data_IF_691276342376
#
_entry.id   IF_691276342376
#
_cell.length_a   1.000
_cell.length_b   1.000
_cell.length_c   1.000
_cell.angle_alpha   90.00
_cell.angle_beta   90.00
_cell.angle_gamma   90.00
#
_symmetry.space_group_name_H-M   'P 1'
#
loop_
_entity.id
_entity.type
_entity.pdbx_description
1 polymer ?
#
# COMPACT_ATOMS: atom_id res chain seq x y z
N UNK A 1 15.62 -9.26 22.82
CA UNK A 1 15.91 -8.48 22.02
C UNK A 1 15.00 -6.76 22.25
N UNK A 2 15.52 -6.12 23.34
CA UNK A 2 15.09 -5.11 23.47
C UNK A 2 14.52 -4.04 22.97
N UNK A 3 15.36 -3.59 21.46
CA UNK A 3 15.25 -2.61 20.64
C UNK A 3 13.69 -2.70 19.92
N UNK A 4 13.61 -4.16 19.45
CA UNK A 4 12.61 -4.35 18.16
C UNK A 4 11.35 -4.65 19.11
N UNK A 5 11.23 -5.34 20.41
CA UNK A 5 9.84 -5.58 21.08
C UNK A 5 9.61 -3.62 21.49
N UNK A 6 10.72 -2.74 22.21
CA UNK A 6 10.06 -1.28 22.29
C UNK A 6 9.67 -0.39 21.34
N UNK A 7 10.16 -0.85 20.33
CA UNK A 7 9.96 0.12 18.66
C UNK A 7 8.71 -1.17 18.11
N UNK A 8 8.48 -2.35 17.91
CA UNK A 8 7.22 -2.34 16.87
C UNK A 8 5.80 -1.80 17.76
N UNK A 9 5.63 -1.63 18.65
CA UNK A 9 4.22 -1.01 18.40
C UNK A 9 4.09 0.32 18.19
N UNK A 10 5.14 1.67 18.64
CA UNK A 10 5.08 2.69 17.75
C UNK A 10 5.14 2.50 16.28
N UNK A 11 6.23 1.68 15.63
CA UNK A 11 6.25 1.35 14.03
C UNK A 11 5.11 1.17 13.71
N UNK A 12 4.29 -0.02 14.65
CA UNK A 12 2.87 0.04 13.93
C UNK A 12 1.90 0.81 13.67
N UNK A 13 2.19 1.32 14.95
CA UNK A 13 0.85 2.55 15.09
C UNK A 13 0.83 3.70 14.15
N UNK A 14 1.76 4.67 14.60
CA UNK A 14 2.32 5.63 13.62
C UNK A 14 3.32 6.02 12.63
N UNK A 15 4.11 4.75 12.30
CA UNK A 15 5.05 4.22 11.09
C UNK A 15 6.67 4.98 11.97
N UNK A 16 7.60 4.57 11.22
CA UNK A 16 9.02 4.67 11.67
C UNK A 16 9.56 5.72 10.77
N UNK A 17 9.44 7.22 10.54
CA UNK A 17 10.77 8.15 10.00
C UNK A 17 11.95 7.17 9.79
N UNK A 18 11.93 7.66 8.25
CA UNK A 18 13.58 7.14 7.65
C UNK A 18 14.85 7.68 8.69
N UNK A 19 14.45 8.63 8.82
CA UNK A 19 15.42 9.11 9.65
C UNK A 19 15.74 8.51 11.39
N UNK A 20 14.79 8.11 11.94
CA UNK A 20 14.90 7.05 12.94
C UNK A 20 15.15 5.86 13.04
N UNK A 21 14.82 5.22 11.45
CA UNK A 21 14.87 4.15 11.33
C UNK A 21 16.25 4.00 11.32
N UNK A 22 17.28 4.59 10.69
CA UNK A 22 18.72 4.98 10.33
C UNK A 22 19.32 4.96 11.54
N UNK A 23 19.01 5.47 12.11
CA UNK A 23 19.78 6.08 13.85
C UNK A 23 19.42 4.69 14.51
N UNK A 24 18.33 3.91 14.45
CA UNK A 24 18.41 2.42 15.14
C UNK A 24 19.08 1.46 14.42
N UNK A 25 19.00 1.89 12.60
CA UNK A 25 20.36 0.62 12.44
C UNK A 25 21.46 0.90 12.80
N UNK A 26 21.87 2.25 12.65
CA UNK A 26 23.49 2.45 13.26
C UNK A 26 24.02 2.44 14.58
N UNK A 27 23.14 2.23 15.75
CA UNK A 27 22.95 1.88 17.13
C UNK A 27 23.10 0.96 17.06
N UNK A 28 22.26 -0.22 16.49
CA UNK A 28 22.41 -1.67 16.87
C UNK A 28 23.63 -2.11 15.74
N UNK A 29 24.47 -1.48 14.57
CA UNK A 29 25.89 -1.57 13.95
C UNK A 29 26.74 -1.16 14.68
N UNK A 30 26.75 -0.29 15.97
CA UNK A 30 27.57 0.37 16.87
C UNK A 30 27.75 -0.41 18.31
N UNK A 31 26.69 -1.28 18.26
CA UNK A 31 26.43 -2.29 19.35
C UNK A 31 27.08 -3.74 19.07
N UNK A 32 26.62 -4.01 17.95
CA UNK A 32 27.49 -5.36 17.42
C UNK A 32 29.15 -4.92 17.26
N UNK A 33 29.46 -3.77 16.93
CA UNK A 33 30.50 -3.67 16.22
C UNK A 33 31.68 -2.75 17.07
N UNK A 34 31.05 -2.14 17.93
CA UNK A 34 32.14 -1.42 18.83
C UNK A 34 32.16 -0.04 18.25
N UNK A 35 33.41 0.41 18.31
CA UNK A 35 34.46 1.71 17.61
C UNK A 35 34.71 0.79 16.55
N UNK A 36 34.69 -0.30 16.12
CA UNK A 36 35.10 -1.00 14.55
C UNK A 36 34.88 -0.05 13.42
N UNK A 37 36.00 0.64 12.57
CA UNK A 37 35.96 1.17 10.82
C UNK A 37 36.14 0.26 10.26
N UNK A 38 35.90 -0.67 10.67
CA UNK A 38 35.68 -1.52 9.19
C UNK A 38 35.39 -2.98 10.19
N UNK A 39 34.15 -2.88 9.31
CA UNK A 39 33.01 -4.03 8.90
C UNK A 39 33.22 -5.17 7.84
N UNK A 40 33.87 -6.38 8.08
CA UNK A 40 33.94 -7.80 6.86
C UNK A 40 32.99 -8.42 6.77
N UNK A 41 31.88 -8.00 7.48
CA UNK A 41 30.56 -8.89 7.35
C UNK A 41 29.27 -7.48 6.45
N UNK A 42 28.69 -8.15 5.61
CA UNK A 42 27.46 -7.59 4.87
C UNK A 42 26.47 -7.54 5.74
N UNK A 43 25.55 -6.86 5.65
CA UNK A 43 24.22 -6.85 6.83
C UNK A 43 23.24 -7.62 6.42
N UNK A 44 23.23 -7.99 5.32
CA UNK A 44 22.13 -9.40 4.99
C UNK A 44 23.04 -10.75 5.62
N UNK A 45 24.04 -11.08 5.85
CA UNK A 45 24.49 -12.47 6.62
C UNK A 45 24.47 -11.80 8.23
N UNK A 46 24.71 -10.81 8.80
CA UNK A 46 23.99 -10.18 10.32
C UNK A 46 22.72 -10.93 10.05
N UNK A 47 21.78 -10.38 9.04
CA UNK A 47 20.24 -11.11 9.39
C UNK A 47 19.97 -12.47 9.44
N UNK A 48 20.90 -13.26 8.73
CA UNK A 48 20.74 -14.37 8.66
C UNK A 48 20.92 -15.09 9.65
N UNK A 49 19.93 -16.30 9.70
CA UNK A 49 19.60 -17.28 10.99
C UNK A 49 21.19 -17.79 11.72
N UNK A 50 21.00 -17.74 12.59
CA UNK A 50 22.46 -19.08 13.05
C UNK A 50 22.67 -19.96 12.71
N UNK A 51 22.04 -20.77 11.85
CA UNK A 51 22.13 -22.49 11.31
C UNK A 51 23.14 -22.00 9.84
N UNK A 52 22.61 -20.72 9.12
CA UNK A 52 23.61 -19.76 7.92
C UNK A 52 24.52 -19.34 8.13
N UNK A 53 25.25 -19.40 9.49
CA UNK A 53 26.49 -18.87 9.62
C UNK A 53 25.69 -17.11 10.41
N UNK A 54 24.84 -16.64 10.36
CA UNK A 54 24.28 -15.13 10.78
C UNK A 54 24.05 -15.59 12.05
N UNK A 55 23.74 -14.03 12.66
CA UNK A 55 23.63 -13.76 14.04
C UNK A 55 21.99 -13.65 14.36
N UNK A 56 21.16 -13.83 13.28
CA UNK A 56 20.04 -13.70 13.80
C UNK A 56 19.18 -12.03 14.24
N UNK A 57 20.08 -11.40 13.75
CA UNK A 57 19.85 -10.06 13.97
C UNK A 57 18.55 -9.58 13.21
N UNK A 58 17.62 -8.90 13.40
CA UNK A 58 16.70 -7.76 13.37
C UNK A 58 16.72 -6.97 12.44
N UNK A 59 16.21 -7.24 11.25
CA UNK A 59 16.18 -6.46 10.06
C UNK A 59 15.16 -5.59 10.12
N UNK A 60 15.32 -4.02 11.07
CA UNK A 60 14.38 -2.70 10.97
C UNK A 60 13.62 -2.63 9.55
N UNK A 61 14.44 -2.24 8.63
CA UNK A 61 13.88 -2.01 7.47
C UNK A 61 12.76 -3.25 7.14
N UNK A 62 12.81 -4.28 7.02
CA UNK A 62 12.22 -5.44 6.77
C UNK A 62 11.54 -5.33 7.48
N UNK A 63 10.97 -5.90 8.19
CA UNK A 63 10.22 -5.58 9.82
C UNK A 63 9.31 -4.86 9.64
N UNK A 64 9.72 -3.41 9.53
CA UNK A 64 9.09 -2.16 9.14
C UNK A 64 7.95 -2.30 7.49
N UNK A 65 8.25 -2.71 6.95
CA UNK A 65 8.41 -2.79 5.67
C UNK A 65 7.11 -3.92 5.36
N UNK A 66 6.97 -5.22 6.15
CA UNK A 66 6.16 -6.02 6.49
C UNK A 66 4.81 -5.79 7.47
N UNK A 67 5.31 -4.71 8.25
CA UNK A 67 4.11 -4.25 9.12
C UNK A 67 3.18 -3.53 7.98
N UNK A 68 3.93 -2.58 7.33
CA UNK A 68 3.09 -2.01 6.11
C UNK A 68 2.07 -2.87 4.83
N UNK A 69 2.87 -3.79 4.80
CA UNK A 69 2.37 -4.86 4.29
C UNK A 69 0.93 -5.80 5.07
N UNK A 70 1.18 -5.45 5.87
CA UNK A 70 -0.43 -6.01 6.91
C UNK A 70 -1.11 -5.00 6.41
N UNK A 71 -0.95 -3.36 6.83
CA UNK A 71 -1.65 -2.34 6.47
C UNK A 71 -2.35 -2.42 4.96
N UNK A 72 -1.58 -3.10 4.29
CA UNK A 72 -1.90 -3.03 3.13
C UNK A 72 -3.20 -4.62 2.81
N UNK A 73 -3.04 -5.25 3.55
CA UNK A 73 -3.69 -6.61 3.31
C UNK A 73 -4.89 -6.23 3.93
N UNK A 74 -5.17 -5.51 5.33
CA UNK A 74 -6.75 -4.35 5.84
C UNK A 74 -6.91 -4.39 5.55
N UNK A 75 -6.41 -3.09 4.63
CA UNK A 75 -6.75 -2.10 3.20
C UNK A 75 -7.15 -2.82 2.17
N UNK A 76 -6.98 -3.82 1.79
CA UNK A 76 -7.76 -4.43 0.41
C UNK A 76 -8.71 -5.32 0.88
N UNK A 77 -9.17 -5.43 2.43
CA UNK A 77 -10.29 -6.04 2.86
C UNK A 77 -11.57 -5.92 2.71
N UNK A 78 -12.52 -6.06 1.71
CA UNK A 78 -13.92 -5.52 1.01
C UNK A 78 -14.86 -5.83 1.46
N UNK A 79 -16.25 -5.20 1.93
CA UNK A 79 -17.15 -5.46 2.52
C UNK A 79 -17.26 -5.09 3.84
N UNK A 80 -18.36 -6.23 4.94
CA UNK A 80 -18.71 -5.84 5.86
C UNK A 80 -17.44 -5.85 7.16
N UNK A 81 -16.06 -6.04 6.84
CA UNK A 81 -15.25 -6.48 7.68
C UNK A 81 -13.72 -4.66 6.83
N UNK A 82 -14.63 -3.80 6.16
CA UNK A 82 -13.63 -2.96 5.50
C UNK A 82 -14.05 -2.20 6.57
N UNK A 83 -12.33 -1.68 6.58
CA UNK A 83 -12.00 -0.90 7.81
C UNK A 83 -12.67 0.84 7.75
N UNK A 84 -12.86 1.26 8.52
CA UNK A 84 -13.07 2.68 8.37
C UNK A 84 -12.17 3.68 8.37
N UNK A 85 -10.77 3.33 8.54
CA UNK A 85 -9.39 4.25 8.32
C UNK A 85 -9.40 4.03 6.50
N UNK A 86 -9.57 2.52 6.17
CA UNK A 86 -9.24 2.47 4.81
C UNK A 86 -10.78 3.53 3.69
N UNK A 87 -11.79 3.25 4.41
CA UNK A 87 -12.43 4.21 3.81
C UNK A 87 -12.18 5.81 3.45
N UNK A 88 -11.49 6.09 4.43
CA UNK A 88 -10.83 7.30 4.73
C UNK A 88 -9.69 8.03 3.70
N UNK A 89 -8.62 6.60 3.94
CA UNK A 89 -7.31 6.51 2.73
C UNK A 89 -8.04 6.67 1.78
N UNK A 90 -9.17 6.08 0.77
CA UNK A 90 -9.83 6.02 -0.32
C UNK A 90 -10.48 7.54 -0.81
N UNK A 91 -11.03 8.17 -0.12
CA UNK A 91 -11.41 9.71 0.03
C UNK A 91 -9.88 10.35 -0.51
N UNK A 92 -9.53 10.32 0.51
CA UNK A 92 -8.26 11.17 0.73
C UNK A 92 -6.99 10.71 -0.83
N UNK A 93 -7.05 9.53 -1.05
CA UNK A 93 -6.17 8.52 -2.54
C UNK A 93 -6.99 9.70 -3.80
N UNK A 94 -8.36 9.69 -4.00
CA UNK A 94 -9.08 9.89 -4.81
C UNK A 94 -9.15 11.48 -4.87
N UNK A 95 -9.16 12.30 -3.68
CA UNK A 95 -8.90 13.98 -3.42
C UNK A 95 -8.01 13.94 -4.50
N UNK A 96 -6.74 13.54 -4.52
CA UNK A 96 -5.47 13.83 -4.71
C UNK A 96 -5.17 13.31 -5.91
N UNK A 97 -6.03 13.13 -6.92
CA UNK A 97 -5.88 12.78 -8.27
C UNK A 97 -5.64 14.31 -9.29
N UNK A 98 -4.43 13.74 -10.24
CA UNK A 98 -3.08 14.74 -10.91
C UNK A 98 -4.70 15.04 -12.14
N UNK A 99 -3.83 16.01 -12.52
CA UNK A 99 -4.93 16.62 -13.59
C UNK A 99 -5.15 15.89 -15.18
N UNK A 100 -4.25 15.24 -15.26
CA UNK A 100 -4.60 14.15 -16.44
C UNK A 100 -5.56 13.22 -16.19
N UNK A 101 -6.36 12.77 -14.66
CA UNK A 101 -7.45 12.20 -13.95
C UNK A 101 -8.68 13.14 -14.18
N UNK A 102 -8.75 14.70 -14.79
CA UNK A 102 -9.94 15.18 -14.05
C UNK A 102 -11.09 14.70 -15.38
N UNK A 103 -11.04 14.23 -16.26
CA UNK A 103 -11.84 13.39 -17.06
C UNK A 103 -12.43 12.19 -16.28
N UNK A 104 -12.07 11.71 -14.82
CA UNK A 104 -12.86 11.04 -14.21
C UNK A 104 -13.82 11.54 -13.48
N UNK A 105 -14.89 11.29 -13.04
CA UNK A 105 -15.92 11.30 -12.20
C UNK A 105 -15.14 11.10 -10.99
N UNK A 106 -14.93 12.30 -10.05
CA UNK A 106 -14.74 12.44 -8.49
C UNK A 106 -15.47 11.23 -7.50
N UNK A 107 -16.78 11.09 -7.95
CA UNK A 107 -17.80 10.11 -7.44
C UNK A 107 -17.42 8.46 -8.09
N UNK A 108 -16.33 8.35 -8.94
CA UNK A 108 -16.50 6.98 -9.32
C UNK A 108 -15.01 6.59 -8.79
N UNK A 109 -14.07 7.61 -8.00
CA UNK A 109 -12.71 7.00 -7.89
C UNK A 109 -12.94 6.23 -6.68
N UNK A 110 -12.79 5.11 -6.53
CA UNK A 110 -13.49 4.17 -5.37
C UNK A 110 -12.02 3.52 -5.02
N UNK A 111 -11.14 2.87 -5.74
CA UNK A 111 -10.02 2.51 -4.66
C UNK A 111 -9.26 2.72 -6.05
N UNK A 112 -8.17 2.36 -5.71
CA UNK A 112 -6.40 2.85 -6.60
C UNK A 112 -6.19 1.27 -7.42
N UNK A 113 -6.43 0.47 -6.12
CA UNK A 113 -5.55 -0.65 -6.65
C UNK A 113 -7.24 -1.89 -7.95
N UNK A 114 -8.15 -1.29 -7.73
CA UNK A 114 -9.03 -1.94 -8.30
C UNK A 114 -9.28 -1.08 -9.83
N UNK A 115 -8.84 -0.07 -9.80
CA UNK A 115 -9.02 1.02 -10.79
C UNK A 115 -7.98 1.33 -11.30
N UNK A 116 -8.08 1.79 -12.86
CA UNK A 116 -6.70 2.45 -13.52
C UNK A 116 -6.73 4.14 -13.37
N UNK A 117 -7.55 4.58 -12.43
CA UNK A 117 -6.97 6.09 -12.39
C UNK A 117 -5.82 6.35 -11.89
N UNK A 118 -5.08 7.23 -11.58
CA UNK A 118 -3.78 7.69 -10.88
C UNK A 118 -4.46 8.95 -9.88
N UNK A 119 -3.59 8.30 -8.54
CA UNK A 119 -2.96 9.51 -7.55
C UNK A 119 -1.65 10.40 -7.70
N UNK A 120 -1.48 11.69 -7.48
CA UNK A 120 -0.83 11.83 -7.22
C UNK A 120 -0.09 11.52 -5.91
N UNK A 121 0.94 10.70 -5.92
CA UNK A 121 1.69 10.59 -4.78
C UNK A 121 2.82 10.92 -4.03
N UNK A 122 3.16 12.47 -4.21
CA UNK A 122 3.64 13.42 -3.57
C UNK A 122 2.98 14.35 -2.78
N UNK A 123 1.54 14.01 -3.47
CA UNK A 123 0.69 15.23 -2.38
C UNK A 123 0.07 14.23 -1.57
N UNK A 124 0.16 12.93 -1.11
CA UNK A 124 -0.45 12.15 -0.17
C UNK A 124 0.02 12.24 1.21
N UNK A 125 -0.56 12.05 2.17
CA UNK A 125 0.23 12.01 4.13
C UNK A 125 1.26 10.88 3.78
N UNK A 126 2.44 10.95 4.65
CA UNK A 126 3.74 10.38 4.50
C UNK A 126 3.33 8.59 4.39
N UNK A 127 2.22 8.61 5.40
CA UNK A 127 1.82 7.00 5.75
C UNK A 127 1.05 6.54 4.50
N UNK A 128 0.21 7.13 3.48
CA UNK A 128 -0.29 6.75 2.76
C UNK A 128 0.81 6.71 1.25
N UNK A 129 1.69 7.70 1.20
CA UNK A 129 2.97 7.44 0.41
C UNK A 129 4.09 6.45 0.73
N UNK A 130 4.28 5.99 2.17
CA UNK A 130 4.46 4.84 2.44
C UNK A 130 4.09 3.32 1.86
N UNK A 131 2.27 3.60 2.31
CA UNK A 131 1.79 2.16 1.83
C UNK A 131 1.50 2.12 0.32
N UNK A 132 1.36 2.94 -0.34
CA UNK A 132 1.34 2.76 -1.84
C UNK A 132 3.33 2.27 -3.01
N UNK A 133 4.22 2.86 -2.07
CA UNK A 133 5.41 2.62 -2.42
C UNK A 133 5.84 1.19 -2.05
N UNK A 134 5.38 0.79 -1.11
CA UNK A 134 5.56 -0.55 -0.40
C UNK A 134 4.49 -1.35 -1.20
N UNK A 135 3.54 -0.77 -1.73
CA UNK A 135 2.11 -2.02 -2.49
C UNK A 135 2.76 -1.92 -3.96
N UNK A 136 3.49 -1.12 -4.20
CA UNK A 136 4.59 -1.09 -6.06
C UNK A 136 5.53 -1.70 -5.39
N UNK A 137 6.20 -1.88 -4.34
CA UNK A 137 7.27 -2.66 -4.40
C UNK A 137 7.30 -3.99 -4.12
N UNK A 138 6.16 -4.30 -3.88
CA UNK A 138 5.74 -6.03 -3.96
C UNK A 138 4.73 -6.19 -5.27
N UNK A 139 4.54 -5.85 -5.80
CA UNK A 139 3.44 -5.68 -7.02
C UNK A 139 2.16 -5.95 -6.57
N UNK A 140 1.59 -5.62 -5.62
CA UNK A 140 0.56 -5.68 -5.04
C UNK A 140 -0.33 -5.01 -6.09
N UNK A 141 -1.40 -6.42 -6.77
CA UNK A 141 -2.46 -5.96 -7.94
C UNK A 141 -3.58 -6.82 -7.57
N UNK A 142 -4.31 -6.77 -8.67
CA UNK A 142 -5.97 -7.90 -8.39
C UNK A 142 -4.99 -8.97 -9.32
N UNK A 143 -4.65 -10.37 -9.03
CA UNK A 143 -4.42 -11.25 -9.91
C UNK A 143 -5.41 -12.17 -9.43
N UNK A 144 -5.21 -13.45 -10.72
CA UNK A 144 -7.31 -13.68 -11.00
C UNK A 144 -6.68 -15.37 -11.29
N UNK A 145 -6.20 -15.89 -10.94
CA UNK A 145 -6.46 -17.66 -10.77
C UNK A 145 -7.91 -18.11 -10.75
N UNK A 146 -9.26 -17.88 -9.81
CA UNK A 146 -10.17 -17.90 -9.72
C UNK A 146 -11.00 -16.73 -8.63
N UNK A 147 -11.83 -15.77 -9.16
CA UNK A 147 -12.40 -15.02 -8.19
C UNK A 147 -13.86 -15.62 -8.07
N UNK A 148 -14.03 -15.38 -6.90
CA UNK A 148 -15.68 -15.75 -6.57
C UNK A 148 -16.60 -14.83 -7.40
N UNK A 149 -18.15 -14.95 -7.19
CA UNK A 149 -19.57 -14.37 -7.88
C UNK A 149 -19.21 -13.23 -6.89
N UNK A 150 -19.36 -13.44 -5.78
CA UNK A 150 -19.14 -12.31 -4.92
C UNK A 150 -18.64 -11.01 -4.86
N UNK A 151 -16.86 -11.41 -4.70
CA UNK A 151 -15.96 -10.76 -4.68
C UNK A 151 -16.56 -9.77 -6.54
N UNK A 152 -16.38 -10.70 -7.83
CA UNK A 152 -16.01 -10.11 -8.67
C UNK A 152 -17.67 -9.12 -8.89
N UNK A 153 -18.76 -9.09 -7.93
CA UNK A 153 -20.20 -7.77 -7.97
C UNK A 153 -19.23 -7.07 -6.65
N UNK A 154 -18.78 -7.18 -5.80
CA UNK A 154 -17.84 -6.01 -5.39
C UNK A 154 -16.78 -5.11 -6.34
N UNK A 155 -16.51 -5.51 -7.45
CA UNK A 155 -15.50 -4.66 -8.04
C UNK A 155 -16.09 -3.05 -8.84
N UNK A 156 -15.52 -2.23 -8.88
CA UNK A 156 -16.21 -0.65 -9.46
C UNK A 156 -16.55 -1.49 -10.79
N UNK A 157 -17.52 -0.98 -11.27
CA UNK A 157 -17.93 -1.56 -12.87
C UNK A 157 -16.80 -0.17 -13.93
N UNK A 158 -16.83 0.93 -13.23
CA UNK A 158 -16.35 1.41 -13.92
C UNK A 158 -14.98 1.95 -14.07
N UNK A 159 -13.91 1.81 -15.02
CA UNK A 159 -12.27 2.29 -14.84
C UNK A 159 -11.76 1.05 -14.32
N UNK A 160 -12.49 -0.44 -14.32
CA UNK A 160 -11.67 -1.36 -13.28
C UNK A 160 -10.63 -1.44 -14.04
N UNK A 161 -9.43 -2.35 -13.13
CA UNK A 161 -7.88 -2.83 -13.98
C UNK A 161 -8.23 -3.76 -15.14
N UNK A 162 -9.65 -4.72 -15.39
CA UNK A 162 -9.10 -5.81 -16.07
C UNK A 162 -10.63 -5.85 -17.21
N UNK A 163 -10.52 -4.08 -17.29
CA UNK A 163 -11.98 -3.52 -18.18
C UNK A 163 -11.07 -3.52 -19.54
N UNK A 164 -11.73 -4.16 -21.09
CA UNK A 164 -11.20 -3.52 -22.40
C UNK A 164 -11.51 -2.39 -22.64
N UNK A 165 -12.31 -1.66 -22.00
CA UNK A 165 -13.17 -0.50 -22.33
C UNK A 165 -12.19 0.44 -22.44
N UNK A 166 -12.85 1.45 -23.15
CA UNK A 166 -11.97 2.60 -23.45
C UNK A 166 -12.35 3.64 -22.39
N UNK A 167 -11.41 4.95 -22.04
CA UNK A 167 -12.01 5.58 -21.10
C UNK A 167 -13.31 6.64 -21.88
N UNK A 168 -13.12 6.93 -23.25
CA UNK A 168 -14.39 7.50 -24.20
C UNK A 168 -15.69 6.71 -23.66
N UNK A 169 -16.02 5.54 -24.09
CA UNK A 169 -16.59 4.52 -23.44
C UNK A 169 -17.25 4.74 -22.28
N UNK A 170 -16.39 4.88 -21.33
CA UNK A 170 -16.65 5.22 -19.70
C UNK A 170 -17.02 6.74 -19.43
N UNK A 171 -16.69 7.32 -20.21
CA UNK A 171 -17.24 8.89 -20.26
C UNK A 171 -18.38 9.41 -21.36
N UNK A 172 -18.96 9.20 -22.05
CA UNK A 172 -19.20 9.63 -23.17
C UNK A 172 -20.50 9.09 -23.60
N UNK A 173 -21.63 9.67 -24.16
CA UNK A 173 -23.15 8.97 -23.83
C UNK A 173 -24.12 9.48 -22.96
N UNK A 174 -25.50 9.65 -23.21
CA UNK A 174 -26.36 10.12 -22.70
C UNK A 174 -27.16 8.64 -21.66
N UNK A 175 -26.84 7.45 -22.15
CA UNK A 175 -26.48 6.42 -21.19
C UNK A 175 -25.97 6.31 -20.56
N UNK A 176 -24.50 6.32 -20.42
CA UNK A 176 -23.41 6.05 -19.23
C UNK A 176 -23.84 7.19 -18.30
N UNK A 177 -23.90 8.32 -18.80
CA UNK A 177 -24.54 9.88 -17.63
C UNK A 177 -26.32 9.26 -17.31
N UNK A 178 -27.14 8.13 -17.49
CA UNK A 178 -27.93 7.87 -17.16
C UNK A 178 -27.89 7.00 -15.95
N UNK A 179 -26.80 6.34 -16.25
CA UNK A 179 -26.39 4.61 -15.69
C UNK A 179 -25.74 5.20 -14.70
N UNK A 180 -24.94 6.34 -14.39
CA UNK A 180 -24.10 6.72 -13.53
C UNK A 180 -25.04 7.84 -11.94
N UNK A 181 -25.83 8.27 -12.43
CA UNK A 181 -26.54 9.95 -12.19
C UNK A 181 -27.31 9.59 -11.66
N UNK A 182 -28.57 8.37 -12.23
CA UNK A 182 -30.11 7.95 -12.20
C UNK A 182 -29.94 6.99 -11.45
N UNK A 183 -29.38 5.46 -12.40
CA UNK A 183 -29.56 4.12 -11.72
C UNK A 183 -28.77 4.11 -10.88
N UNK A 184 -27.45 5.11 -10.71
CA UNK A 184 -26.29 4.81 -9.64
C UNK A 184 -25.48 3.57 -9.64
N UNK A 185 -25.49 2.83 -11.07
CA UNK A 185 -24.45 1.94 -11.48
C UNK A 185 -23.12 1.84 -10.98
N UNK A 186 -22.85 1.35 -9.72
CA UNK A 186 -21.42 1.40 -9.69
C UNK A 186 -20.34 0.20 -9.40
N UNK A 187 -20.91 -1.10 -9.21
CA UNK A 187 -20.74 -2.20 -9.30
C UNK A 187 -20.45 -3.12 -10.26
N UNK A 188 -20.06 -4.70 -10.62
CA UNK A 188 -20.95 -5.46 -11.40
C UNK A 188 -21.68 -6.69 -11.36
#
# INVERSE_FOLDING_TARGET
>A
MVVGGMTQYLAKVQGMPQAIENRLERRTQKFLWGDKNKINVNKETVYAPIRDGGRNLLDIPARNEAITIMWIQLYLRFGPDHPTWAIAADAIIAHHSPATEENVDPNLKVNVFLQTWKTSAAKLPDNLKTLMKVAKKYNVCMDRLAISKDITRQIPIWFHTKSTASRRLFNNGEQVKCLKLRHKVRMV
#
